data_IF_140296270732
#
_entry.id   IF_140296270732
#
_cell.length_a   1.000
_cell.length_b   1.000
_cell.length_c   1.000
_cell.angle_alpha   90.00
_cell.angle_beta   90.00
_cell.angle_gamma   90.00
#
_symmetry.space_group_name_H-M   'P 1'
#
loop_
_entity.id
_entity.type
_entity.pdbx_description
1 polymer ?
#
# COMPACT_ATOMS: atom_id res chain seq x y z
N UNK A 1 18.04 -0.31 18.13
CA UNK A 1 17.33 -0.37 17.13
C UNK A 1 16.92 0.76 16.79
N UNK A 2 17.56 1.31 15.23
CA UNK A 2 16.58 2.64 14.59
C UNK A 2 15.22 2.25 14.37
N UNK A 3 14.07 2.35 14.84
CA UNK A 3 13.25 2.28 13.68
C UNK A 3 13.03 3.42 12.77
N UNK A 4 12.88 3.14 11.30
CA UNK A 4 12.70 4.25 10.73
C UNK A 4 11.10 4.31 10.74
N UNK A 5 10.71 5.61 10.36
CA UNK A 5 9.06 6.06 10.41
C UNK A 5 8.89 7.36 10.44
N UNK A 6 7.29 8.08 10.57
CA UNK A 6 7.07 9.33 10.61
C UNK A 6 5.86 9.17 11.80
N UNK A 7 6.12 10.50 12.21
CA UNK A 7 4.85 10.94 13.53
C UNK A 7 3.40 11.40 12.83
N UNK A 8 2.58 10.84 12.54
CA UNK A 8 1.81 10.93 12.26
C UNK A 8 0.53 12.01 13.06
N UNK A 9 0.80 12.10 14.81
CA UNK A 9 -0.11 12.85 15.16
C UNK A 9 0.48 12.88 17.21
N UNK A 10 0.05 13.37 17.97
CA UNK A 10 0.01 13.04 19.13
C UNK A 10 -1.29 13.00 19.84
N UNK A 11 -1.13 12.06 20.86
CA UNK A 11 -2.29 11.53 21.57
C UNK A 11 -2.37 13.20 22.12
N UNK A 12 -3.80 13.25 22.47
CA UNK A 12 -4.09 14.57 23.07
C UNK A 12 -5.33 14.69 24.40
N UNK A 13 -6.37 13.47 23.91
CA UNK A 13 -7.43 13.54 25.34
C UNK A 13 -7.16 11.85 25.40
N UNK A 14 -7.53 11.35 26.40
CA UNK A 14 -7.99 9.65 26.38
C UNK A 14 -8.53 9.28 27.67
N UNK A 15 -9.50 8.71 27.01
CA UNK A 15 -10.62 8.38 27.91
C UNK A 15 -10.55 7.19 28.59
N UNK A 16 -11.12 7.07 29.78
CA UNK A 16 -11.12 5.61 30.57
C UNK A 16 -11.02 4.30 29.50
N UNK A 17 -10.11 3.42 30.12
CA UNK A 17 -10.29 2.16 29.44
C UNK A 17 -11.68 1.01 29.33
N UNK A 18 -11.85 0.44 28.46
CA UNK A 18 -12.53 -0.34 28.34
C UNK A 18 -12.41 -1.21 29.35
N UNK A 19 -13.19 -1.37 30.09
CA UNK A 19 -13.17 -2.62 31.11
C UNK A 19 -15.07 -2.26 31.83
N UNK A 20 -15.27 -3.75 31.78
CA UNK A 20 -16.37 -4.26 32.02
C UNK A 20 -17.99 -3.30 31.57
N UNK A 21 -18.01 -3.18 30.45
CA UNK A 21 -18.87 -2.45 29.61
C UNK A 21 -19.33 -1.18 29.32
N UNK A 22 -18.33 -0.21 29.61
CA UNK A 22 -18.43 1.16 29.87
C UNK A 22 -17.93 1.14 28.29
N UNK A 23 -18.89 1.64 27.15
CA UNK A 23 -18.33 1.69 26.05
C UNK A 23 -19.35 2.95 25.50
N UNK A 24 -18.39 4.16 24.96
CA UNK A 24 -18.78 5.32 24.22
C UNK A 24 -19.26 4.64 23.15
N UNK A 25 -20.73 5.87 22.86
CA UNK A 25 -21.13 5.52 21.77
C UNK A 25 -21.02 5.74 20.50
N UNK A 26 -19.57 6.47 20.56
CA UNK A 26 -18.33 6.84 19.33
C UNK A 26 -18.12 5.41 18.71
N UNK A 27 -17.50 4.67 19.69
CA UNK A 27 -16.43 3.52 20.00
C UNK A 27 -16.62 2.31 18.94
N UNK A 28 -18.15 1.91 18.42
CA UNK A 28 -18.72 0.78 17.89
C UNK A 28 -18.15 0.98 16.45
N UNK A 29 -18.37 2.27 15.76
CA UNK A 29 -17.80 3.12 14.57
C UNK A 29 -16.60 2.57 14.27
N UNK A 30 -14.94 2.64 15.10
CA UNK A 30 -13.95 2.22 14.76
C UNK A 30 -13.94 0.62 15.20
N UNK A 31 -14.49 -0.08 15.19
CA UNK A 31 -14.34 -0.91 14.86
C UNK A 31 -14.95 -2.12 13.66
N UNK A 32 -15.24 -0.93 12.68
CA UNK A 32 -15.23 -1.94 11.39
C UNK A 32 -14.32 -2.06 10.91
N UNK A 33 -14.14 -3.40 10.99
CA UNK A 33 -13.56 -4.46 10.69
C UNK A 33 -13.94 -6.24 11.02
N UNK A 34 -14.03 -7.15 10.41
CA UNK A 34 -14.40 -8.70 10.58
C UNK A 34 -13.02 -9.15 11.36
N UNK A 35 -13.45 -10.27 11.73
CA UNK A 35 -12.22 -11.16 12.25
C UNK A 35 -10.90 -11.26 11.68
N UNK A 36 -10.96 -11.28 10.21
CA UNK A 36 -9.80 -11.58 9.46
C UNK A 36 -9.05 -10.42 8.90
N UNK A 37 -10.13 -8.76 9.36
CA UNK A 37 -9.11 -7.79 9.44
C UNK A 37 -10.23 -7.12 7.97
N UNK A 38 -10.53 -8.01 7.37
CA UNK A 38 -11.58 -7.66 5.86
C UNK A 38 -13.19 -6.37 6.51
N UNK A 39 -13.37 -6.02 5.65
CA UNK A 39 -15.11 -5.38 5.74
C UNK A 39 -15.24 -6.11 6.91
N UNK A 40 -16.51 -5.60 7.77
CA UNK A 40 -17.50 -6.14 8.28
C UNK A 40 -18.65 -6.71 7.94
N UNK A 41 -19.27 -7.80 8.57
CA UNK A 41 -20.23 -8.54 7.86
C UNK A 41 -21.59 -7.32 7.49
N UNK A 42 -22.49 -7.48 6.82
CA UNK A 42 -23.38 -6.10 6.34
C UNK A 42 -24.03 -6.67 7.39
N UNK A 43 -24.43 -7.14 8.47
CA UNK A 43 -25.48 -7.13 9.61
C UNK A 43 -24.87 -6.26 10.94
N UNK A 44 -23.88 -5.59 10.78
CA UNK A 44 -22.83 -5.20 11.68
C UNK A 44 -23.54 -3.99 12.66
N UNK A 45 -23.29 -2.61 11.19
CA UNK A 45 -24.14 -1.44 11.25
C UNK A 45 -25.79 -2.13 12.07
N UNK A 46 -27.08 -2.05 11.88
CA UNK A 46 -28.19 -2.98 12.06
C UNK A 46 -27.90 -3.58 13.10
N UNK A 47 -26.83 -4.74 13.87
CA UNK A 47 -26.91 -4.87 15.00
C UNK A 47 -26.15 -3.81 15.84
N UNK A 48 -25.78 -3.32 15.54
CA UNK A 48 -24.95 -1.96 16.45
C UNK A 48 -25.92 -0.87 16.70
N UNK A 49 -27.24 -0.56 16.07
CA UNK A 49 -28.15 0.30 16.06
C UNK A 49 -29.56 -0.55 17.30
N UNK A 50 -29.65 -1.55 16.79
CA UNK A 50 -30.28 -2.16 17.71
C UNK A 50 -29.95 -2.83 19.09
N UNK A 51 -28.52 -2.81 19.20
CA UNK A 51 -27.87 -2.72 20.50
C UNK A 51 -27.92 -1.18 21.21
N UNK A 52 -28.17 -0.36 20.67
CA UNK A 52 -27.95 0.68 21.72
C UNK A 52 -29.34 1.19 21.86
N UNK A 53 -30.48 0.56 20.96
CA UNK A 53 -32.14 0.85 21.44
C UNK A 53 -32.14 -0.06 22.15
N UNK A 54 -31.93 -1.09 22.96
CA UNK A 54 -31.96 -1.77 23.40
C UNK A 54 -31.33 -1.66 25.27
N UNK A 55 -30.18 -0.49 24.67
CA UNK A 55 -29.51 -0.05 26.11
C UNK A 55 -30.71 0.76 26.97
N UNK A 56 -30.49 0.82 28.00
CA UNK A 56 -31.31 1.64 29.26
C UNK A 56 -30.58 2.72 29.66
N UNK A 57 -29.55 2.92 29.50
CA UNK A 57 -28.46 3.88 29.03
C UNK A 57 -27.73 4.47 28.32
N UNK A 58 -26.76 5.67 28.68
CA UNK A 58 -26.21 6.16 27.56
C UNK A 58 -24.47 4.97 27.62
N UNK A 59 -25.09 3.65 28.07
CA UNK A 59 -23.45 2.97 28.20
C UNK A 59 -24.35 1.67 27.67
N UNK A 60 -23.34 1.30 27.12
CA UNK A 60 -23.66 -0.81 26.40
C UNK A 60 -23.14 -1.88 27.52
N UNK A 61 -24.27 -2.27 28.61
CA UNK A 61 -23.73 -3.39 29.15
C UNK A 61 -23.73 -4.71 28.29
N UNK A 62 -22.62 -5.05 27.79
CA UNK A 62 -22.15 -6.24 26.84
C UNK A 62 -22.36 -7.50 27.65
N UNK A 63 -22.72 -7.64 28.64
CA UNK A 63 -22.83 -8.93 29.61
C UNK A 63 -23.99 -9.63 29.01
N UNK A 64 -25.11 -8.31 29.93
CA UNK A 64 -26.28 -8.56 29.45
C UNK A 64 -26.73 -9.20 28.05
N UNK A 65 -26.35 -8.13 27.18
CA UNK A 65 -27.24 -8.57 25.44
C UNK A 65 -26.39 -9.88 25.15
N UNK A 66 -24.69 -10.27 25.27
CA UNK A 66 -24.52 -11.52 25.21
C UNK A 66 -25.01 -12.55 25.47
N UNK A 67 -25.23 -12.47 26.46
CA UNK A 67 -26.08 -13.56 27.43
C UNK A 67 -27.52 -13.39 27.20
N UNK A 68 -28.25 -12.95 26.79
CA UNK A 68 -30.00 -12.27 26.67
C UNK A 68 -30.41 -11.93 25.38
N UNK A 69 -29.23 -11.43 24.59
CA UNK A 69 -29.83 -10.63 23.47
C UNK A 69 -29.92 -11.88 21.81
N UNK A 70 -29.98 -11.23 21.13
CA UNK A 70 -30.37 -12.06 19.94
C UNK A 70 -29.03 -12.89 19.55
N UNK A 71 -28.71 -13.56 18.99
CA UNK A 71 -27.43 -14.65 18.68
C UNK A 71 -26.86 -13.35 17.60
N UNK A 72 -27.84 -12.49 16.87
CA UNK A 72 -26.57 -11.33 15.68
C UNK A 72 -25.78 -10.16 16.75
N UNK A 73 -26.47 -9.99 17.61
CA UNK A 73 -26.49 -8.77 18.52
C UNK A 73 -24.93 -9.90 19.32
N UNK A 74 -25.09 -10.58 19.78
CA UNK A 74 -24.25 -11.18 20.83
C UNK A 74 -23.13 -11.60 20.19
N UNK A 75 -22.93 -11.54 18.69
CA UNK A 75 -21.56 -12.26 18.16
C UNK A 75 -21.36 -10.79 17.34
N UNK A 76 -22.17 -9.77 17.34
CA UNK A 76 -21.81 -8.28 16.91
C UNK A 76 -20.47 -7.73 18.34
N UNK A 77 -21.18 -8.03 19.33
CA UNK A 77 -21.08 -7.27 21.05
C UNK A 77 -19.58 -8.18 21.40
N UNK A 78 -19.98 -9.61 21.51
CA UNK A 78 -17.87 -10.53 21.22
C UNK A 78 -17.25 -9.49 20.11
N UNK A 79 -17.26 -9.26 19.59
CA UNK A 79 -16.34 -8.90 17.85
C UNK A 79 -16.18 -7.24 18.55
N UNK A 80 -16.86 -6.42 18.97
CA UNK A 80 -16.74 -5.14 19.33
C UNK A 80 -15.83 -5.29 20.77
N UNK A 81 -16.21 -6.20 22.35
CA UNK A 81 -14.98 -6.54 22.78
C UNK A 81 -14.06 -7.21 22.93
N UNK A 82 -13.30 -8.17 21.60
CA UNK A 82 -12.50 -8.44 21.21
C UNK A 82 -11.47 -7.35 20.75
N UNK A 83 -12.34 -6.07 20.19
CA UNK A 83 -11.89 -5.29 19.55
C UNK A 83 -11.16 -4.11 20.65
N UNK A 84 -11.91 -3.71 21.66
CA UNK A 84 -11.85 -2.81 22.59
C UNK A 84 -11.25 -3.16 23.93
N UNK A 85 -11.42 -4.06 24.23
CA UNK A 85 -11.37 -4.54 25.47
C UNK A 85 -9.53 -3.97 26.05
N UNK A 86 -9.22 -3.43 27.49
CA UNK A 86 -8.27 -2.85 28.14
C UNK A 86 -7.76 -2.26 26.90
N UNK A 87 -8.41 -1.37 26.00
CA UNK A 87 -8.29 -0.19 25.23
C UNK A 87 -8.78 0.95 25.05
N UNK A 88 -8.09 2.29 25.22
CA UNK A 88 -8.59 3.61 25.47
C UNK A 88 -8.80 4.49 24.59
N UNK A 89 -10.41 4.88 24.58
CA UNK A 89 -10.51 6.04 23.29
C UNK A 89 -9.10 6.83 23.25
N UNK A 90 -8.90 7.23 22.20
CA UNK A 90 -8.04 8.61 22.04
C UNK A 90 -8.59 9.67 21.32
N UNK A 91 -8.52 10.87 21.31
CA UNK A 91 -8.40 11.81 21.01
C UNK A 91 -7.06 12.30 20.47
N UNK A 92 -6.76 12.49 19.30
CA UNK A 92 -5.32 13.20 18.50
C UNK A 92 -5.49 14.65 18.55
N UNK A 93 -3.83 15.28 18.12
CA UNK A 93 -4.13 16.92 18.11
C UNK A 93 -4.75 17.24 17.24
N UNK A 94 -4.97 16.84 16.15
CA UNK A 94 -5.61 16.87 14.81
C UNK A 94 -6.99 16.65 15.08
N UNK A 95 -7.68 16.40 16.00
CA UNK A 95 -9.29 15.61 16.51
C UNK A 95 -9.62 14.11 16.07
N UNK A 96 -9.17 13.43 15.72
CA UNK A 96 -9.00 12.38 15.11
C UNK A 96 -9.20 11.07 16.00
N UNK A 97 -10.30 10.41 16.15
CA UNK A 97 -11.18 9.54 16.96
C UNK A 97 -10.12 8.08 16.62
N UNK A 98 -9.21 7.35 17.75
CA UNK A 98 -8.56 6.24 17.66
C UNK A 98 -8.87 5.24 18.80
N UNK A 99 -8.26 4.52 18.87
CA UNK A 99 -8.24 3.11 20.12
C UNK A 99 -7.07 3.20 20.30
N UNK A 100 -6.30 3.42 21.66
CA UNK A 100 -5.22 3.21 22.34
C UNK A 100 -4.71 2.41 22.80
N UNK A 101 -3.23 1.39 23.80
CA UNK A 101 -3.19 1.32 24.60
C UNK A 101 -3.74 1.04 25.88
N UNK A 102 -4.26 0.37 26.89
CA UNK A 102 -4.37 1.11 28.43
C UNK A 102 -3.47 2.07 28.79
N UNK A 103 -2.36 1.74 28.42
CA UNK A 103 -1.40 2.22 29.44
C UNK A 103 -0.94 3.47 28.25
N UNK A 104 -1.22 3.92 27.56
CA UNK A 104 -1.26 5.06 26.39
C UNK A 104 -1.52 6.30 27.50
N UNK A 105 -0.53 6.98 27.07
CA UNK A 105 -0.94 8.63 27.91
C UNK A 105 -1.46 10.07 26.63
N UNK A 106 -1.57 10.98 27.14
CA UNK A 106 -1.36 11.92 26.78
C UNK A 106 -0.35 12.90 26.55
N UNK A 107 0.06 13.08 25.26
CA UNK A 107 1.47 13.12 24.90
C UNK A 107 2.56 12.32 24.26
N UNK A 108 1.83 10.63 24.05
CA UNK A 108 2.13 9.69 23.02
C UNK A 108 1.97 10.01 21.59
N UNK A 109 3.32 9.55 20.97
CA UNK A 109 3.10 10.16 19.65
C UNK A 109 2.72 9.00 18.67
N UNK A 110 1.83 9.30 18.18
CA UNK A 110 0.96 7.81 17.08
C UNK A 110 1.86 8.07 15.74
N UNK A 111 2.36 6.47 15.91
CA UNK A 111 3.37 6.74 14.94
C UNK A 111 3.45 5.39 13.74
N UNK A 112 3.78 5.78 12.15
CA UNK A 112 3.53 4.81 11.50
C UNK A 112 4.83 4.63 10.89
N UNK A 113 5.28 3.38 11.67
CA UNK A 113 6.84 2.93 11.58
C UNK A 113 6.94 1.84 9.85
N UNK A 114 7.73 2.20 9.45
CA UNK A 114 7.44 1.58 8.24
C UNK A 114 8.22 0.09 8.17
N UNK A 115 7.12 -0.53 7.65
CA UNK A 115 6.91 -2.55 7.46
C UNK A 115 5.93 -2.53 8.54
N UNK A 116 5.68 -1.53 9.14
CA UNK A 116 4.12 -1.98 10.09
C UNK A 116 2.93 -1.29 8.75
N UNK A 117 1.62 -2.18 8.95
CA UNK A 117 0.64 -1.93 8.57
C UNK A 117 -0.47 -1.33 9.02
N UNK A 118 -0.22 -0.68 10.23
CA UNK A 118 -1.28 -0.61 11.32
C UNK A 118 -0.38 0.74 11.97
N UNK A 119 -1.03 2.21 12.36
CA UNK A 119 -0.23 3.22 13.20
C UNK A 119 0.19 2.63 14.71
N UNK A 120 1.24 2.85 14.82
CA UNK A 120 1.47 2.51 16.32
C UNK A 120 1.48 3.47 17.40
N UNK A 121 1.40 3.63 18.96
CA UNK A 121 1.66 4.75 19.69
C UNK A 121 2.70 4.66 20.20
N UNK A 122 3.50 5.11 20.65
CA UNK A 122 5.00 5.21 21.00
C UNK A 122 5.38 6.57 22.29
N UNK A 123 5.55 5.95 23.07
CA UNK A 123 5.86 6.90 24.17
C UNK A 123 8.06 7.08 24.35
N UNK A 124 8.37 8.23 24.20
CA UNK A 124 9.69 8.68 23.89
C UNK A 124 10.17 8.40 25.78
N UNK A 125 11.49 7.28 25.37
CA UNK A 125 11.78 6.96 26.92
C UNK A 125 13.25 7.63 26.29
N UNK A 126 13.84 8.32 27.95
CA UNK A 126 15.41 8.79 28.11
C UNK A 126 16.02 7.66 28.35
N UNK A 127 17.24 7.43 27.76
CA UNK A 127 18.12 6.38 27.96
C UNK A 127 18.94 6.71 28.65
N UNK A 128 19.82 5.96 29.82
CA UNK A 128 21.03 6.52 30.29
C UNK A 128 22.56 6.04 29.72
N UNK A 129 23.22 6.61 29.90
CA UNK A 129 24.32 6.50 28.87
C UNK A 129 24.91 4.82 28.51
N UNK A 130 24.78 4.47 29.91
CA UNK A 130 25.10 2.55 29.85
C UNK A 130 24.69 1.37 28.74
N UNK A 131 22.78 2.73 28.46
CA UNK A 131 22.14 1.27 27.58
C UNK A 131 22.07 1.84 26.50
N UNK A 132 23.15 3.37 25.77
CA UNK A 132 23.21 3.73 24.66
C UNK A 132 24.27 3.07 24.42
N UNK A 133 25.65 3.13 25.39
CA UNK A 133 26.95 2.28 25.00
C UNK A 133 26.55 0.76 24.83
N UNK A 134 25.52 -0.08 25.30
CA UNK A 134 25.67 -1.39 24.91
C UNK A 134 24.83 -1.48 23.43
N UNK A 135 23.41 -0.51 23.02
CA UNK A 135 23.23 -0.43 21.64
C UNK A 135 23.55 -0.48 20.53
N UNK A 136 24.93 0.68 20.85
CA UNK A 136 25.81 0.72 19.78
C UNK A 136 27.06 -0.42 19.65
N UNK A 137 27.21 -0.89 20.80
CA UNK A 137 27.80 -2.60 20.68
C UNK A 137 27.08 -3.37 19.98
N UNK A 138 25.99 -3.38 20.29
CA UNK A 138 24.98 -4.42 19.55
C UNK A 138 25.02 -4.64 18.11
N UNK A 139 24.72 -3.04 17.77
CA UNK A 139 24.49 -2.54 16.66
C UNK A 139 25.90 -2.65 15.46
N UNK A 140 26.82 -2.87 16.32
CA UNK A 140 28.47 -3.02 15.73
C UNK A 140 28.38 -4.29 15.71
N UNK A 141 28.10 -5.15 16.30
CA UNK A 141 28.11 -7.07 16.38
C UNK A 141 26.65 -7.57 15.25
N UNK A 142 25.68 -6.59 14.73
CA UNK A 142 25.01 -6.64 13.88
C UNK A 142 25.34 -6.42 12.48
N UNK A 143 25.96 -5.25 11.91
CA UNK A 143 26.64 -4.90 11.20
C UNK A 143 28.03 -6.01 10.40
N UNK A 144 28.82 -6.36 11.65
CA UNK A 144 29.50 -7.69 11.59
C UNK A 144 29.17 -9.05 10.92
N UNK A 145 27.99 -9.24 11.37
CA UNK A 145 26.82 -10.52 11.16
C UNK A 145 26.53 -10.45 9.82
N UNK A 146 25.83 -9.44 9.68
CA UNK A 146 25.86 -9.00 8.20
C UNK A 146 26.40 -9.09 6.81
N UNK A 147 27.76 -8.37 7.15
CA UNK A 147 28.78 -8.28 6.70
C UNK A 147 29.11 -9.66 6.21
N UNK A 148 29.24 -10.68 7.59
CA UNK A 148 30.28 -11.64 7.19
C UNK A 148 29.27 -12.89 6.55
N UNK A 149 27.57 -12.65 6.79
CA UNK A 149 26.31 -13.53 5.97
C UNK A 149 26.72 -13.12 4.55
N UNK A 150 26.62 -11.85 4.11
CA UNK A 150 26.94 -11.19 2.73
C UNK A 150 27.89 -11.93 1.82
N UNK A 151 29.32 -12.06 2.57
CA UNK A 151 30.55 -12.22 2.10
C UNK A 151 30.48 -13.85 2.00
N UNK A 152 29.84 -14.35 2.78
CA UNK A 152 29.37 -16.10 3.24
C UNK A 152 28.92 -16.13 1.75
N UNK A 153 28.03 -15.69 1.29
CA UNK A 153 26.61 -16.04 0.28
C UNK A 153 27.35 -15.35 -1.16
N UNK A 154 28.39 -14.07 -1.21
CA UNK A 154 29.13 -14.14 -2.10
C UNK A 154 30.50 -15.20 -2.48
N UNK A 155 30.77 -15.45 -1.35
CA UNK A 155 32.00 -16.94 -1.66
C UNK A 155 31.51 -18.25 -2.08
N UNK A 156 30.30 -17.88 -1.47
CA UNK A 156 29.51 -19.93 -2.21
C UNK A 156 28.78 -19.56 -3.88
N UNK A 157 28.34 -17.99 -4.22
CA UNK A 157 28.19 -18.00 -5.60
C UNK A 157 29.29 -18.26 -6.04
N UNK A 158 30.73 -17.69 -5.88
CA UNK A 158 31.56 -17.08 -6.63
C UNK A 158 32.52 -18.64 -7.09
N UNK A 159 32.15 -19.97 -5.66
CA UNK A 159 32.30 -21.31 -5.65
C UNK A 159 31.62 -21.97 -6.91
N UNK A 160 30.28 -21.62 -6.94
CA UNK A 160 29.08 -21.77 -7.92
C UNK A 160 29.86 -21.80 -9.02
N UNK A 161 30.20 -20.88 -9.68
CA UNK A 161 30.31 -20.12 -10.58
C UNK A 161 31.64 -20.70 -11.00
N UNK A 162 32.45 -21.57 -10.66
CA UNK A 162 34.09 -21.89 -10.58
C UNK A 162 33.74 -22.98 -10.89
N UNK A 163 32.79 -24.02 -10.11
CA UNK A 163 32.35 -25.12 -10.49
C UNK A 163 31.26 -25.36 -11.84
N UNK A 164 30.26 -24.68 -12.09
CA UNK A 164 30.01 -24.38 -13.31
C UNK A 164 30.89 -24.13 -14.84
N UNK A 165 31.78 -23.78 -14.62
CA UNK A 165 32.70 -23.64 -15.73
C UNK A 165 34.20 -24.63 -16.14
N UNK A 166 33.98 -25.53 -14.65
CA UNK A 166 34.66 -26.80 -14.71
C UNK A 166 33.41 -27.61 -15.59
N UNK A 167 32.25 -27.81 -15.46
CA UNK A 167 31.97 -28.29 -16.11
C UNK A 167 31.38 -28.51 -17.34
N UNK A 168 31.57 -26.78 -17.88
CA UNK A 168 31.49 -26.47 -19.39
C UNK A 168 32.66 -26.82 -20.17
N UNK A 169 33.44 -27.02 -19.38
CA UNK A 169 35.22 -27.55 -20.03
C UNK A 169 35.18 -29.14 -20.36
N UNK A 170 34.47 -29.57 -19.21
CA UNK A 170 34.28 -31.32 -19.35
C UNK A 170 33.02 -31.72 -20.48
N UNK A 171 31.88 -30.82 -20.53
CA UNK A 171 31.09 -31.23 -21.66
C UNK A 171 31.62 -30.63 -22.82
N UNK A 172 32.33 -30.07 -23.20
CA UNK A 172 32.91 -30.15 -25.12
C UNK A 172 33.43 -31.52 -24.99
N UNK A 173 33.98 -32.01 -24.53
CA UNK A 173 34.41 -33.38 -25.27
C UNK A 173 33.73 -34.65 -25.39
N UNK A 174 32.44 -34.37 -24.72
CA UNK A 174 31.54 -35.76 -25.11
C UNK A 174 30.43 -35.65 -26.17
N UNK A 175 30.29 -34.60 -27.08
CA UNK A 175 29.14 -34.32 -27.57
C UNK A 175 29.80 -34.48 -29.56
N UNK A 176 30.31 -35.02 -29.68
CA UNK A 176 30.52 -35.65 -31.23
C UNK A 176 30.60 -36.88 -31.72
N UNK A 177 29.56 -37.68 -30.58
CA UNK A 177 29.13 -38.68 -30.94
C UNK A 177 27.62 -38.93 -30.96
N UNK A 178 26.59 -38.29 -31.17
CA UNK A 178 24.90 -39.50 -31.28
C UNK A 178 24.18 -37.80 -32.11
N UNK A 179 24.74 -37.84 -34.13
CA UNK A 179 23.55 -37.74 -34.63
C UNK A 179 23.57 -39.00 -35.07
N UNK A 180 22.45 -39.89 -34.43
CA UNK A 180 21.18 -40.60 -35.33
C UNK A 180 20.13 -41.10 -34.33
N UNK A 181 18.99 -41.01 -34.68
CA UNK A 181 18.21 -42.13 -34.64
C UNK A 181 16.50 -41.24 -34.44
N UNK A 182 16.13 -40.72 -35.10
CA UNK A 182 14.84 -39.86 -34.50
C UNK A 182 13.74 -41.00 -33.96
N UNK A 183 12.21 -40.42 -33.71
CA UNK A 183 10.67 -40.88 -33.63
C UNK A 183 10.08 -40.05 -33.22
N UNK A 184 9.10 -39.54 -33.69
CA UNK A 184 8.16 -38.39 -33.15
C UNK A 184 6.86 -39.65 -32.51
N UNK A 185 6.34 -39.47 -31.07
CA UNK A 185 4.70 -39.84 -31.01
C UNK A 185 3.90 -38.88 -29.72
N UNK A 186 2.67 -38.76 -30.84
CA UNK A 186 1.77 -37.99 -30.33
C UNK A 186 0.97 -38.53 -29.15
N UNK A 187 0.06 -37.49 -27.81
CA UNK A 187 -0.85 -38.07 -27.75
C UNK A 187 -1.17 -37.17 -26.86
N UNK A 188 -3.02 -37.03 -26.70
CA UNK A 188 -4.10 -37.43 -27.41
C UNK A 188 -5.04 -37.28 -26.19
N UNK A 189 -6.01 -36.45 -26.19
CA UNK A 189 -7.81 -36.48 -25.72
C UNK A 189 -7.91 -35.68 -24.40
N UNK A 190 -8.80 -35.13 -23.68
CA UNK A 190 -9.86 -34.59 -24.07
C UNK A 190 -10.79 -33.44 -23.26
N UNK A 191 -11.14 -32.50 -24.53
CA UNK A 191 -12.19 -31.52 -23.97
C UNK A 191 -13.38 -31.99 -23.29
N UNK A 192 -14.45 -31.48 -22.42
CA UNK A 192 -15.58 -31.85 -22.84
C UNK A 192 -16.32 -30.30 -22.03
N UNK A 193 -17.05 -30.47 -22.62
CA UNK A 193 -18.86 -29.64 -23.19
C UNK A 193 -19.49 -28.33 -22.55
N UNK A 194 -19.82 -27.65 -23.26
CA UNK A 194 -20.64 -26.50 -23.05
C UNK A 194 -22.19 -26.84 -22.77
N UNK A 195 -22.40 -25.86 -21.84
CA UNK A 195 -24.13 -26.14 -20.94
C UNK A 195 -24.76 -24.25 -20.96
N UNK A 196 -26.03 -23.97 -21.50
CA UNK A 196 -26.31 -22.74 -22.09
C UNK A 196 -27.80 -22.34 -21.19
N UNK A 197 -28.44 -21.55 -20.64
CA UNK A 197 -29.46 -21.40 -20.10
C UNK A 197 -29.73 -20.02 -19.42
N UNK A 198 -30.69 -18.80 -19.45
CA UNK A 198 -31.46 -18.50 -20.06
C UNK A 198 -32.32 -17.50 -19.24
N UNK A 199 -32.60 -16.15 -20.07
CA UNK A 199 -32.87 -15.06 -19.33
C UNK A 199 -34.61 -15.00 -18.97
N UNK A 200 -35.09 -14.50 -17.96
CA UNK A 200 -36.36 -14.03 -17.49
C UNK A 200 -36.41 -12.59 -16.74
N UNK A 201 -37.30 -11.77 -16.99
CA UNK A 201 -36.98 -10.11 -16.71
C UNK A 201 -37.30 -9.34 -15.52
N UNK A 202 -37.12 -8.70 -15.13
CA UNK A 202 -37.44 -7.99 -13.76
C UNK A 202 -38.58 -6.40 -13.89
N UNK A 203 -39.58 -6.46 -13.00
CA UNK A 203 -40.24 -5.32 -13.12
C UNK A 203 -40.17 -4.17 -12.78
N UNK A 204 -40.71 -3.30 -13.58
CA UNK A 204 -40.01 -1.46 -13.02
C UNK A 204 -40.97 -1.33 -12.56
N UNK A 205 -40.76 -0.49 -11.10
CA UNK A 205 -42.10 0.76 -10.43
C UNK A 205 -40.82 1.80 -10.69
N UNK A 206 -41.77 2.96 -10.41
CA UNK A 206 -41.05 4.09 -10.73
C UNK A 206 -41.19 4.99 -8.76
N UNK A 207 -40.12 5.48 -8.54
CA UNK A 207 -40.39 6.75 -7.48
C UNK A 207 -39.48 7.67 -8.11
N UNK A 208 -40.03 8.68 -8.12
CA UNK A 208 -39.19 10.16 -8.51
C UNK A 208 -39.55 11.03 -7.31
N UNK A 209 -38.47 11.22 -6.72
CA UNK A 209 -38.48 12.84 -6.42
C UNK A 209 -36.97 12.43 -5.13
N UNK A 210 -36.34 11.16 -4.67
CA UNK A 210 -35.32 11.33 -4.09
C UNK A 210 -33.52 11.13 -5.16
N UNK A 211 -34.29 11.13 -6.65
CA UNK A 211 -32.71 10.93 -7.63
C UNK A 211 -32.26 12.13 -8.06
N UNK A 212 -32.69 12.93 -7.62
CA UNK A 212 -31.90 14.35 -8.28
C UNK A 212 -30.51 14.66 -7.00
N UNK A 213 -30.65 14.77 -5.84
CA UNK A 213 -29.64 14.49 -4.57
C UNK A 213 -28.51 13.58 -4.86
N UNK A 214 -29.25 12.42 -5.01
CA UNK A 214 -28.35 11.25 -4.95
C UNK A 214 -27.72 10.71 -6.24
N UNK A 215 -28.25 11.51 -7.68
CA UNK A 215 -27.69 11.48 -8.71
C UNK A 215 -26.48 12.10 -9.04
N UNK A 216 -26.24 13.60 -8.36
CA UNK A 216 -25.17 14.91 -8.46
C UNK A 216 -24.30 14.49 -7.67
N UNK A 217 -24.36 13.50 -6.36
CA UNK A 217 -23.56 13.13 -5.51
C UNK A 217 -22.68 11.63 -6.30
N UNK A 218 -23.50 10.35 -6.74
CA UNK A 218 -23.13 9.73 -7.52
C UNK A 218 -22.18 9.86 -8.87
N UNK A 219 -22.67 11.19 -8.95
CA UNK A 219 -22.10 12.10 -10.75
C UNK A 219 -20.50 12.26 -10.07
N UNK A 220 -20.21 12.95 -8.72
CA UNK A 220 -19.46 13.14 -8.52
C UNK A 220 -18.57 12.51 -8.11
N UNK A 221 -18.95 11.02 -7.54
CA UNK A 221 -17.84 10.34 -6.68
C UNK A 221 -17.49 9.58 -8.46
N UNK A 222 -18.55 9.26 -8.88
CA UNK A 222 -18.10 8.88 -10.28
C UNK A 222 -16.83 9.60 -11.21
N UNK A 223 -17.11 10.91 -11.49
CA UNK A 223 -15.92 11.47 -11.69
C UNK A 223 -14.28 11.29 -11.34
N UNK A 224 -14.20 11.28 -9.89
CA UNK A 224 -13.28 11.34 -9.36
C UNK A 224 -12.49 10.00 -9.14
N UNK A 225 -13.65 8.71 -9.05
CA UNK A 225 -13.08 7.54 -9.62
C UNK A 225 -12.27 7.43 -10.94
N UNK A 226 -12.81 8.21 -11.95
CA UNK A 226 -12.26 7.99 -13.34
C UNK A 226 -10.74 8.75 -13.50
N UNK A 227 -10.93 10.14 -12.37
CA UNK A 227 -9.85 10.67 -12.21
C UNK A 227 -8.70 10.23 -11.73
N UNK A 228 -9.04 9.36 -10.37
CA UNK A 228 -8.16 8.52 -10.13
C UNK A 228 -7.03 7.18 -11.17
N UNK A 229 -8.41 6.75 -11.66
CA UNK A 229 -7.78 5.56 -12.66
C UNK A 229 -7.28 6.00 -14.15
N UNK A 230 -7.48 7.34 -14.28
CA UNK A 230 -6.81 7.66 -15.55
C UNK A 230 -5.26 8.20 -14.80
N UNK A 231 -4.77 8.68 -13.76
CA UNK A 231 -3.92 9.06 -12.65
C UNK A 231 -3.20 7.87 -12.60
N UNK A 232 -4.19 6.61 -12.32
CA UNK A 232 -2.89 5.65 -12.20
C UNK A 232 -2.51 4.88 -13.33
N UNK A 233 -3.23 4.74 -14.84
CA UNK A 233 -2.67 4.17 -15.68
C UNK A 233 -1.66 5.14 -16.34
N UNK A 234 -1.43 6.79 -16.05
CA UNK A 234 -0.57 7.68 -16.98
C UNK A 234 0.47 6.99 -17.21
N UNK A 235 1.24 6.29 -16.95
CA UNK A 235 2.57 5.84 -16.80
C UNK A 235 2.55 4.70 -18.19
N UNK A 236 1.81 3.80 -17.85
CA UNK A 236 1.00 2.90 -18.98
C UNK A 236 0.80 3.20 -20.34
N UNK A 237 -0.55 4.36 -20.59
CA UNK A 237 -0.34 5.21 -21.91
C UNK A 237 0.46 6.12 -22.11
N UNK A 238 1.53 6.56 -21.40
CA UNK A 238 2.78 7.44 -21.62
C UNK A 238 3.94 6.62 -22.29
N UNK A 239 4.01 5.35 -21.79
CA UNK A 239 4.90 4.71 -22.16
C UNK A 239 4.41 3.99 -23.75
N UNK A 240 3.31 3.53 -24.23
CA UNK A 240 2.65 3.02 -25.52
C UNK A 240 2.65 3.93 -26.17
N UNK A 241 1.94 5.21 -26.01
CA UNK A 241 2.16 6.25 -26.61
C UNK A 241 3.45 7.40 -26.92
N UNK A 242 4.49 6.73 -26.25
CA UNK A 242 5.87 7.26 -26.19
C UNK A 242 5.75 9.20 -26.32
N UNK A 243 5.00 9.51 -25.34
CA UNK A 243 4.64 10.70 -25.11
C UNK A 243 4.20 11.01 -23.67
N UNK A 244 5.75 11.52 -23.20
CA UNK A 244 6.05 11.43 -21.45
C UNK A 244 5.12 12.72 -20.68
N UNK A 245 4.17 13.61 -21.97
CA UNK A 245 3.37 14.48 -21.03
C UNK A 245 2.02 14.09 -20.78
N UNK A 246 2.00 12.27 -21.23
CA UNK A 246 0.61 12.06 -20.58
C UNK A 246 0.25 11.43 -19.13
N UNK A 247 1.40 11.42 -18.36
CA UNK A 247 2.02 11.50 -17.13
C UNK A 247 1.18 12.74 -15.90
N UNK A 248 0.96 13.83 -16.58
CA UNK A 248 0.69 15.06 -16.16
C UNK A 248 -0.85 15.73 -16.63
N UNK A 249 -1.71 14.81 -17.03
CA UNK A 249 -2.76 15.20 -18.23
C UNK A 249 -4.22 15.22 -17.02
N UNK A 250 -4.04 14.27 -16.00
CA UNK A 250 -4.85 14.67 -15.03
C UNK A 250 -4.76 15.37 -14.11
N UNK A 251 -2.94 16.10 -13.80
CA UNK A 251 -2.75 17.37 -13.33
C UNK A 251 -2.96 18.59 -13.18
N UNK A 252 -3.35 19.24 -12.14
CA UNK A 252 -2.96 21.03 -12.04
C UNK A 252 -1.95 21.39 -12.90
N UNK A 253 -1.56 22.35 -13.56
CA UNK A 253 -0.71 22.96 -13.84
C UNK A 253 0.31 23.66 -12.77
N UNK A 254 0.33 23.83 -11.59
CA UNK A 254 0.67 24.10 -10.32
C UNK A 254 0.79 23.26 -9.62
N UNK A 255 0.79 21.47 -10.14
CA UNK A 255 0.94 20.32 -9.03
C UNK A 255 2.31 20.24 -8.99
N UNK A 256 2.39 19.53 -7.77
CA UNK A 256 4.40 19.50 -7.13
C UNK A 256 4.09 17.65 -6.62
N UNK A 257 4.90 17.02 -6.69
CA UNK A 257 4.81 15.39 -7.24
C UNK A 257 6.50 15.35 -5.95
N UNK A 258 5.99 14.28 -5.05
CA UNK A 258 6.74 13.95 -3.93
C UNK A 258 6.98 12.82 -3.41
N UNK A 259 8.18 11.94 -4.43
CA UNK A 259 8.70 10.89 -3.95
C UNK A 259 9.30 10.31 -2.32
N UNK A 260 8.57 9.56 -1.89
CA UNK A 260 9.18 9.46 -0.69
C UNK A 260 9.31 7.67 -0.26
N UNK A 261 10.51 7.43 0.86
CA UNK A 261 10.90 8.32 1.20
C UNK A 261 12.02 9.15 0.96
N UNK A 262 12.64 10.34 1.22
CA UNK A 262 13.23 11.19 0.85
C UNK A 262 14.74 10.58 0.73
N UNK A 263 14.94 10.03 1.91
CA UNK A 263 16.25 8.97 2.02
C UNK A 263 16.74 8.47 0.70
N UNK A 264 15.49 8.11 0.01
CA UNK A 264 15.46 7.06 -1.25
C UNK A 264 16.20 8.03 -2.51
N UNK A 265 15.22 9.41 -2.20
CA UNK A 265 15.74 10.43 -3.48
C UNK A 265 17.23 11.01 -2.83
N UNK A 266 17.96 11.03 -2.05
CA UNK A 266 19.12 11.65 -1.27
C UNK A 266 19.90 10.61 -2.14
N UNK A 267 19.77 9.26 -2.17
CA UNK A 267 20.62 8.30 -2.46
C UNK A 267 20.86 7.90 -3.98
N UNK A 268 19.54 8.44 -3.88
CA UNK A 268 19.34 8.93 -6.13
C UNK A 268 20.62 10.18 -6.76
N UNK A 269 21.03 10.61 -5.15
CA UNK A 269 21.64 11.65 -5.98
C UNK A 269 20.87 13.06 -5.81
N UNK A 270 19.47 12.68 -5.55
CA UNK A 270 19.08 14.58 -5.61
C UNK A 270 19.34 15.79 -4.59
N UNK A 271 19.61 16.76 -4.33
CA UNK A 271 19.82 17.62 -3.55
C UNK A 271 18.52 17.43 -2.26
N UNK A 272 18.72 18.25 -0.91
CA UNK A 272 17.50 17.80 -0.19
C UNK A 272 16.89 18.83 -0.16
N UNK A 273 16.93 20.58 -0.60
CA UNK A 273 16.21 21.52 -1.24
C UNK A 273 15.09 20.88 -2.00
N UNK A 274 15.35 20.41 -3.41
CA UNK A 274 15.05 20.24 -4.85
C UNK A 274 13.66 18.97 -3.79
N UNK A 275 14.31 18.00 -2.92
CA UNK A 275 13.61 17.51 -2.95
C UNK A 275 12.29 17.31 -1.99
N UNK A 276 12.50 18.41 -0.73
CA UNK A 276 11.55 18.93 0.06
C UNK A 276 10.55 20.51 -1.04
N UNK A 277 11.00 21.00 -2.34
CA UNK A 277 10.57 21.38 -3.10
C UNK A 277 9.37 20.81 -3.99
N UNK A 278 9.74 19.68 -4.31
CA UNK A 278 8.67 18.34 -4.84
C UNK A 278 8.88 19.35 -6.42
N UNK A 279 8.87 17.76 -7.14
CA UNK A 279 8.83 18.00 -8.86
C UNK A 279 7.72 18.30 -9.24
N UNK A 280 7.81 19.76 -10.12
CA UNK A 280 7.07 20.31 -10.59
C UNK A 280 6.57 19.13 -12.34
N UNK A 281 5.42 19.73 -12.81
CA UNK A 281 5.33 18.66 -13.99
C UNK A 281 6.29 18.31 -14.95
N UNK A 282 6.42 19.77 -15.56
CA UNK A 282 8.09 19.74 -16.60
C UNK A 282 9.05 19.22 -16.42
N UNK A 283 9.52 19.33 -14.92
CA UNK A 283 10.63 18.29 -14.50
C UNK A 283 10.52 16.87 -14.53
N UNK A 284 9.20 16.41 -13.97
CA UNK A 284 8.72 15.07 -13.76
C UNK A 284 8.59 14.28 -15.20
N UNK A 285 8.10 14.90 -16.20
CA UNK A 285 7.69 14.33 -17.41
C UNK A 285 8.89 14.49 -18.28
N UNK A 286 10.04 15.08 -18.21
CA UNK A 286 11.71 15.02 -18.50
C UNK A 286 11.87 13.92 -17.76
N UNK A 287 12.39 13.72 -16.87
CA UNK A 287 12.60 12.99 -16.18
C UNK A 287 12.19 11.02 -16.31
N UNK A 288 11.00 11.26 -16.85
CA UNK A 288 9.93 10.43 -17.52
C UNK A 288 10.83 10.03 -18.70
N UNK A 289 10.54 10.98 -19.42
CA UNK A 289 10.79 11.06 -20.55
C UNK A 289 12.27 10.00 -21.06
N UNK A 290 13.43 10.79 -20.24
CA UNK A 290 14.44 10.01 -20.19
C UNK A 290 14.47 8.68 -20.16
N UNK A 291 13.63 8.07 -19.61
CA UNK A 291 13.40 6.33 -19.31
C UNK A 291 12.73 5.66 -20.02
N UNK A 292 11.70 6.35 -21.09
CA UNK A 292 11.34 6.06 -22.04
C UNK A 292 11.38 4.93 -22.88
N UNK A 293 12.78 5.43 -23.32
CA UNK A 293 13.45 4.62 -24.65
C UNK A 293 14.04 3.53 -23.97
N UNK A 294 14.45 3.35 -22.79
CA UNK A 294 14.53 1.55 -22.40
C UNK A 294 13.51 0.87 -21.72
N UNK A 295 12.15 1.20 -21.33
CA UNK A 295 10.89 0.49 -21.31
C UNK A 295 10.29 -0.05 -22.09
N UNK A 296 9.97 -1.45 -22.26
CA UNK A 296 9.35 -2.08 -23.53
C UNK A 296 7.64 -2.23 -23.18
N UNK A 297 7.42 -2.16 -21.61
CA UNK A 297 6.13 -1.78 -21.23
C UNK A 297 5.65 -2.09 -19.92
N UNK A 298 4.98 -1.40 -19.66
CA UNK A 298 4.38 -1.34 -18.22
C UNK A 298 2.91 -1.62 -18.06
N UNK A 299 2.69 -2.02 -16.89
CA UNK A 299 0.97 -2.16 -17.13
C UNK A 299 0.70 -1.88 -15.63
N UNK A 300 -0.53 -0.75 -15.05
CA UNK A 300 -0.64 -0.47 -13.48
C UNK A 300 -1.87 -1.58 -12.99
N UNK A 301 -1.25 -2.48 -12.05
CA UNK A 301 -2.38 -3.13 -11.53
C UNK A 301 -2.66 -2.04 -9.91
N UNK A 302 -4.22 -1.53 -9.98
CA UNK A 302 -4.03 -0.87 -8.48
C UNK A 302 -5.47 -1.95 -7.86
N UNK A 303 -4.51 -2.08 -6.41
CA UNK A 303 -5.64 -2.87 -5.38
C UNK A 303 -6.30 -2.43 -4.35
N UNK A 304 -6.37 -1.54 -4.40
CA UNK A 304 -7.06 -0.16 -3.48
C UNK A 304 -7.21 1.16 -3.99
N UNK A 305 -8.24 2.24 -3.54
CA UNK A 305 -8.65 3.32 -3.62
C UNK A 305 -9.46 4.08 -2.39
N UNK A 306 -9.29 5.19 -1.71
CA UNK A 306 -10.26 5.66 -0.60
C UNK A 306 -10.02 6.99 -1.51
N UNK A 307 -10.96 7.47 -1.04
CA UNK A 307 -11.37 9.11 -1.26
C UNK A 307 -12.67 9.85 -0.09
N UNK A 308 -11.40 10.84 0.22
CA UNK A 308 -12.00 11.96 1.40
C UNK A 308 -12.50 13.20 0.64
N UNK A 309 -14.00 12.96 0.02
CA UNK A 309 -14.84 14.39 -0.51
C UNK A 309 -15.15 15.56 -0.21
N UNK A 310 -14.41 15.74 1.54
CA UNK A 310 -14.63 16.59 1.95
C UNK A 310 -13.36 17.38 2.69
N UNK A 311 -12.53 16.58 1.93
CA UNK A 311 -10.83 17.30 2.05
C UNK A 311 -10.45 17.00 1.11
N UNK A 312 -11.41 16.65 0.01
CA UNK A 312 -10.66 16.65 -1.31
C UNK A 312 -9.19 15.73 -1.59
N UNK A 313 -9.25 14.70 -0.98
CA UNK A 313 -7.92 13.94 -0.51
C UNK A 313 -8.21 12.07 -1.38
N UNK A 314 -7.58 11.97 -1.93
CA UNK A 314 -7.46 10.09 -2.62
C UNK A 314 -6.44 9.25 -2.39
N UNK A 315 -6.67 8.22 -1.74
CA UNK A 315 -5.02 7.46 -1.69
C UNK A 315 -5.35 6.59 -2.50
N UNK A 316 -4.45 6.24 -3.39
CA UNK A 316 -4.42 4.85 -4.49
C UNK A 316 -3.13 3.78 -3.82
N UNK A 317 -3.36 2.77 -3.16
CA UNK A 317 -2.36 1.47 -3.68
C UNK A 317 -2.25 0.69 -5.04
N UNK A 318 -1.13 0.90 -5.52
CA UNK A 318 -1.28 0.34 -6.93
C UNK A 318 0.21 -0.50 -7.09
N UNK A 319 0.77 -1.34 -8.07
CA UNK A 319 1.75 -1.73 -8.59
C UNK A 319 1.67 -1.28 -10.19
N UNK A 320 3.16 -1.18 -10.07
CA UNK A 320 3.12 -0.80 -11.52
C UNK A 320 4.64 -2.55 -11.99
N UNK A 321 3.78 -2.79 -12.91
CA UNK A 321 4.92 -4.03 -13.74
C UNK A 321 5.48 -3.25 -14.70
N UNK A 322 7.01 -3.73 -14.85
CA UNK A 322 7.65 -2.68 -15.91
C UNK A 322 8.73 -3.98 -16.17
N UNK A 323 8.74 -3.81 -17.59
CA UNK A 323 9.60 -4.29 -18.10
C UNK A 323 10.36 -3.19 -19.38
N UNK A 324 11.73 -3.61 -19.34
CA UNK A 324 12.65 -3.20 -19.49
C UNK A 324 13.60 -4.12 -20.83
N UNK A 325 13.64 -3.22 -21.90
CA UNK A 325 14.40 -3.53 -22.96
C UNK A 325 15.50 -4.51 -22.86
N UNK A 326 15.74 -5.72 -23.39
CA UNK A 326 16.77 -6.75 -23.12
C UNK A 326 17.23 -7.47 -21.92
N UNK A 327 16.11 -6.71 -21.12
CA UNK A 327 16.09 -7.26 -19.49
C UNK A 327 15.28 -8.76 -19.54
N UNK A 328 15.41 -9.80 -18.94
CA UNK A 328 14.74 -10.73 -18.57
C UNK A 328 14.01 -10.80 -17.68
N UNK A 329 14.14 -10.34 -16.21
CA UNK A 329 13.25 -9.94 -15.20
C UNK A 329 12.21 -8.67 -15.62
N UNK A 330 11.50 -8.66 -15.36
CA UNK A 330 10.72 -7.93 -14.46
C UNK A 330 10.60 -6.83 -13.26
N UNK A 331 10.32 -5.88 -13.20
CA UNK A 331 10.05 -5.29 -11.92
C UNK A 331 8.66 -4.82 -11.50
N UNK A 332 8.51 -5.16 -9.97
CA UNK A 332 6.88 -4.55 -9.59
C UNK A 332 7.17 -4.13 -8.79
N UNK A 333 7.26 -2.59 -9.04
CA UNK A 333 7.11 -1.40 -8.06
C UNK A 333 5.92 -1.48 -7.56
N UNK A 334 5.55 -1.67 -6.02
CA UNK A 334 4.35 -1.06 -5.38
C UNK A 334 4.37 0.67 -5.18
N UNK A 335 3.81 1.21 -5.03
CA UNK A 335 3.20 2.21 -4.56
C UNK A 335 1.78 2.81 -3.39
N UNK A 336 1.83 3.46 -2.46
CA UNK A 336 1.37 4.16 -2.27
C UNK A 336 1.04 5.63 -2.21
N UNK A 337 0.31 6.11 -2.90
CA UNK A 337 -0.34 7.24 -3.26
C UNK A 337 -1.06 8.29 -2.39
N UNK A 338 -0.80 9.50 -2.25
CA UNK A 338 -1.40 10.57 -1.02
C UNK A 338 -2.04 11.72 -2.82
N UNK A 339 -2.75 11.87 -2.89
CA UNK A 339 -3.53 12.97 -3.63
C UNK A 339 -4.33 13.54 -3.30
N UNK A 340 -3.75 15.30 -3.19
CA UNK A 340 -4.74 16.37 -2.81
C UNK A 340 -5.13 16.75 -4.51
N UNK A 341 -6.42 17.01 -4.39
CA UNK A 341 -7.80 17.79 -5.07
C UNK A 341 -7.32 19.01 -5.27
N UNK A 342 -8.22 19.63 -6.18
CA UNK A 342 -7.75 21.11 -6.15
C UNK A 342 -9.34 21.39 -5.90
N UNK A 343 -9.76 22.24 -5.40
CA UNK A 343 -10.96 22.80 -4.71
C UNK A 343 -12.67 22.33 -5.48
N UNK A 344 -11.97 22.05 -7.12
CA UNK A 344 -13.55 21.18 -7.62
C UNK A 344 -13.30 20.28 -7.86
N UNK A 345 -12.56 19.64 -7.42
CA UNK A 345 -12.52 17.94 -7.83
C UNK A 345 -11.94 17.47 -8.92
N UNK A 346 -11.36 18.35 -10.18
CA UNK A 346 -11.43 17.78 -11.30
C UNK A 346 -9.66 17.35 -11.71
N UNK A 347 -8.53 18.57 -10.82
CA UNK A 347 -7.37 18.04 -11.12
C UNK A 347 -6.68 17.66 -9.65
N UNK A 348 -5.63 17.16 -10.23
CA UNK A 348 -4.71 16.64 -8.84
C UNK A 348 -3.61 17.63 -8.63
N UNK A 349 -3.37 18.46 -7.60
CA UNK A 349 -2.76 19.56 -6.95
C UNK A 349 -1.36 19.30 -6.44
N UNK A 350 -1.44 18.10 -5.92
CA UNK A 350 -0.02 17.39 -4.79
C UNK A 350 -0.54 15.80 -5.04
N UNK A 351 0.72 15.35 -5.32
CA UNK A 351 1.03 13.76 -4.97
C UNK A 351 2.65 13.67 -4.24
N UNK A 352 2.03 13.05 -3.26
CA UNK A 352 3.25 11.82 -2.32
C UNK A 352 3.16 10.81 -2.88
N UNK A 353 4.03 10.02 -3.91
CA UNK A 353 4.15 8.53 -3.66
C UNK A 353 5.27 8.06 -2.76
N UNK A 354 4.48 7.26 -1.46
CA UNK A 354 5.79 6.18 -1.25
C UNK A 354 5.72 5.12 -1.87
N UNK A 355 7.35 4.79 -2.56
CA UNK A 355 7.76 4.06 -3.19
C UNK A 355 8.15 2.68 -2.52
N UNK A 356 8.04 1.24 -2.61
CA UNK A 356 8.86 0.19 -2.34
C UNK A 356 10.68 0.68 -3.23
N UNK A 357 11.45 0.88 -2.06
CA UNK A 357 12.49 1.11 -2.03
C UNK A 357 13.50 0.62 -2.73
N UNK A 358 13.23 -1.07 -2.08
CA UNK A 358 14.20 -1.93 -2.44
C UNK A 358 13.74 -2.56 -3.91
N UNK A 359 12.31 -2.28 -4.48
CA UNK A 359 12.27 -2.41 -6.30
C UNK A 359 12.42 -1.94 -7.12
N UNK A 360 12.35 -0.90 -6.46
CA UNK A 360 12.90 0.64 -6.71
C UNK A 360 14.17 0.83 -7.22
N UNK A 361 15.07 0.49 -6.69
CA UNK A 361 16.51 0.43 -6.48
C UNK A 361 17.13 -0.07 -7.12
N UNK A 362 16.41 -1.69 -7.40
CA UNK A 362 17.15 -2.37 -8.30
C UNK A 362 16.77 -1.75 -9.96
N UNK A 363 15.30 -1.50 -9.83
CA UNK A 363 14.65 -0.94 -11.37
C UNK A 363 16.65 0.18 -11.95
N UNK A 364 15.96 1.06 -10.87
CA UNK A 364 16.72 2.62 -11.42
C UNK A 364 18.53 1.99 -11.53
N UNK A 365 19.28 0.99 -10.81
CA UNK A 365 20.11 0.64 -11.28
C UNK A 365 20.65 0.00 -12.73
N UNK A 366 19.35 -0.75 -13.08
CA UNK A 366 19.69 -1.60 -14.16
C UNK A 366 19.19 -0.41 -15.38
N UNK A 367 18.12 0.44 -15.26
CA UNK A 367 18.45 1.50 -15.94
C UNK A 367 19.68 2.21 -16.15
N UNK A 368 20.20 2.79 -15.18
CA UNK A 368 21.62 3.57 -15.24
C UNK A 368 22.79 2.85 -16.26
N UNK A 369 22.50 0.61 -16.11
CA UNK A 369 23.16 0.22 -16.30
C UNK A 369 23.11 0.15 -18.42
N UNK A 370 21.56 0.14 -18.49
CA UNK A 370 21.72 -0.11 -20.24
C UNK A 370 21.68 1.41 -20.60
N UNK A 371 21.60 2.37 -20.13
CA UNK A 371 22.00 4.35 -20.28
C UNK A 371 23.13 4.20 -20.49
N UNK A 372 24.54 3.27 -19.82
CA UNK A 372 26.07 3.43 -19.59
C UNK A 372 26.33 2.85 -20.70
N UNK A 373 25.26 1.82 -21.85
CA UNK A 373 26.13 1.33 -22.56
C UNK A 373 25.75 1.85 -24.02
N UNK A 374 26.88 2.41 -24.81
CA UNK A 374 26.61 3.12 -26.15
C UNK A 374 25.78 2.72 -27.04
N UNK A 375 24.59 3.11 -27.26
CA UNK A 375 23.47 2.92 -28.14
C UNK A 375 24.57 2.10 -29.51
N UNK A 376 24.59 1.33 -29.44
CA UNK A 376 25.30 0.91 -30.48
C UNK A 376 24.78 0.74 -31.75
N UNK A 377 25.68 1.07 -32.72
CA UNK A 377 25.17 2.02 -34.23
C UNK A 377 24.83 0.45 -34.95
#
# INVERSE_FOLDING_TARGET
>A
MFLQGFVLDTVSQLEFPSQLGHIPPEWPLLADRGPDGRDPPPFYGPACETAFQEAMDDTLDTSMLINHGSSVISDFLKRVQAVIWNRRMMRTGNSWLGLAPKDAQEGDLICILYGCSVPVVLRKVEKSQADLDKELQDEELRKDNIAAYIFKNLAAKACRKRLDKTNDIGNNSLLKDEEKSGKRVASSYPQSDSGTEAKKPHVTSTATDTTHRCATTRSMTANIEDLIHRFANSQAESIKAKDPKLVSVTLADDCRRFIVPASFMVEMGLPKPMIEAGSPNDLYEQHFGMQLPFIESTSCKIHDTAFDSQKKKATVHLTHQIKLFGVEEEYLVENMILLDLDQSGEKIQKIVEFTDVSESKKYMATLQGLAAVPLGK
#
